data_IF_895378844656
#
_entry.id   IF_895378844656
#
_cell.length_a   1.000
_cell.length_b   1.000
_cell.length_c   1.000
_cell.angle_alpha   90.00
_cell.angle_beta   90.00
_cell.angle_gamma   90.00
#
_symmetry.space_group_name_H-M   'P 1'
#
loop_
_entity.id
_entity.type
_entity.pdbx_description
1 polymer ?
#
# COMPACT_ATOMS: atom_id res chain seq x y z
N UNK A 1 2.97 -11.23 10.21
CA UNK A 1 1.73 -11.54 10.55
C UNK A 1 0.82 -11.06 9.09
N UNK A 2 -0.15 -11.37 9.03
CA UNK A 2 -0.66 -11.57 7.28
C UNK A 2 -1.35 -10.48 7.21
N UNK A 3 -1.10 -9.38 6.01
CA UNK A 3 -2.29 -8.30 5.85
C UNK A 3 -2.62 -8.27 4.14
N UNK A 4 -3.68 -7.43 3.81
CA UNK A 4 -3.84 -7.36 2.67
C UNK A 4 -3.43 -6.12 1.94
N UNK A 5 -3.14 -6.09 0.56
CA UNK A 5 -2.73 -5.11 -0.06
C UNK A 5 -3.25 -4.72 -0.97
N UNK A 6 -3.87 -3.77 -1.65
CA UNK A 6 -5.06 -3.22 -2.43
C UNK A 6 -4.23 -2.17 -2.97
N UNK A 7 -4.30 -2.14 -4.45
CA UNK A 7 -3.90 -1.36 -5.51
C UNK A 7 -4.88 -0.14 -6.33
N UNK A 8 -4.94 0.96 -6.03
CA UNK A 8 -5.94 1.68 -6.89
C UNK A 8 -5.18 2.18 -8.30
N UNK A 9 -6.39 2.56 -8.94
CA UNK A 9 -6.16 3.49 -10.51
C UNK A 9 -4.98 2.73 -10.99
N UNK A 10 -3.81 3.40 -11.31
CA UNK A 10 -2.45 2.91 -12.22
C UNK A 10 -1.42 2.12 -11.16
N UNK A 11 -1.63 2.29 -10.24
CA UNK A 11 -0.50 1.32 -9.51
C UNK A 11 -1.07 -0.19 -9.38
N UNK A 12 -2.16 -0.57 -9.92
CA UNK A 12 -2.90 -1.74 -10.05
C UNK A 12 -1.69 -2.43 -10.96
N UNK A 13 -1.02 -1.78 -11.96
CA UNK A 13 0.32 -2.41 -12.89
C UNK A 13 1.15 -2.88 -11.97
N UNK A 14 1.81 -2.56 -10.90
CA UNK A 14 2.38 -3.16 -10.08
C UNK A 14 2.19 -4.75 -9.76
N UNK A 15 1.26 -5.09 -9.70
CA UNK A 15 0.52 -6.14 -9.06
C UNK A 15 0.28 -7.24 -10.31
N UNK A 16 0.29 -6.72 -11.79
CA UNK A 16 0.23 -7.08 -13.16
C UNK A 16 -1.24 -7.31 -13.42
N UNK A 17 -2.06 -6.41 -12.98
CA UNK A 17 -3.12 -6.38 -13.03
C UNK A 17 -3.97 -6.17 -11.74
N UNK A 18 -3.07 -7.64 -10.86
CA UNK A 18 -4.32 -7.47 -9.67
C UNK A 18 -4.57 -6.39 -8.52
N UNK A 19 -5.83 -6.35 -8.06
CA UNK A 19 -5.95 -5.64 -7.11
C UNK A 19 -5.68 -5.67 -5.81
N UNK A 20 -5.52 -6.24 -5.66
CA UNK A 20 -5.17 -6.90 -3.81
C UNK A 20 -4.15 -7.96 -4.16
N UNK A 21 -3.29 -8.35 -3.16
CA UNK A 21 -2.73 -9.48 -2.72
C UNK A 21 -2.28 -9.73 -1.38
N UNK A 22 -2.35 -10.71 -0.78
CA UNK A 22 -2.13 -11.12 0.54
C UNK A 22 -0.35 -10.85 0.47
N UNK A 23 -0.14 -10.44 1.98
CA UNK A 23 1.41 -10.17 1.88
C UNK A 23 1.76 -10.90 3.94
N UNK A 24 2.70 -11.33 4.25
CA UNK A 24 3.18 -11.78 5.31
C UNK A 24 4.48 -10.55 5.59
N UNK A 25 3.85 -10.14 6.69
CA UNK A 25 5.23 -8.72 7.00
C UNK A 25 5.22 -8.84 8.22
N UNK A 26 6.45 -8.36 8.78
CA UNK A 26 7.39 -8.54 10.22
C UNK A 26 5.86 -7.71 10.73
N UNK A 27 5.76 -8.27 11.96
CA UNK A 27 4.69 -7.43 13.12
C UNK A 27 5.24 -6.28 13.57
N UNK A 28 4.14 -5.18 13.68
CA UNK A 28 4.77 -3.86 14.24
C UNK A 28 5.64 -3.01 12.61
N UNK A 29 5.52 -3.52 11.77
CA UNK A 29 5.90 -2.88 10.39
C UNK A 29 4.61 -1.61 9.93
N UNK A 30 5.93 -0.48 9.01
CA UNK A 30 5.03 0.31 8.89
C UNK A 30 4.28 0.23 7.59
N UNK A 31 3.78 1.29 6.63
CA UNK A 31 2.54 0.97 5.93
C UNK A 31 3.70 0.67 4.40
N UNK A 32 4.83 1.49 4.75
CA UNK A 32 6.18 1.84 3.64
C UNK A 32 6.80 -0.04 3.47
N UNK A 33 7.30 -0.06 4.51
CA UNK A 33 7.82 -1.11 5.00
C UNK A 33 7.20 -2.68 4.50
N UNK A 34 5.57 -2.55 4.25
CA UNK A 34 4.62 -3.45 3.81
C UNK A 34 4.88 -3.29 2.58
N UNK A 35 4.85 -2.04 1.81
CA UNK A 35 4.82 -1.96 0.31
C UNK A 35 5.82 -2.47 -0.13
N UNK A 36 7.05 -2.28 0.51
CA UNK A 36 8.62 -3.04 -0.12
C UNK A 36 8.49 -4.28 0.18
N UNK A 37 7.98 -4.86 0.80
CA UNK A 37 8.16 -6.56 0.68
C UNK A 37 7.44 -6.94 -0.18
N UNK A 38 6.16 -6.05 -1.37
CA UNK A 38 5.98 -6.62 -2.35
C UNK A 38 6.30 -5.90 -3.60
N UNK A 39 7.35 -5.72 -3.27
CA UNK A 39 8.15 -4.64 -4.74
C UNK A 39 7.86 -3.31 -4.68
N UNK A 40 7.07 -2.21 -3.62
CA UNK A 40 6.81 -1.49 -4.09
C UNK A 40 7.04 -0.14 -3.43
N UNK A 41 8.32 0.65 -4.18
CA UNK A 41 9.23 1.72 -3.46
C UNK A 41 8.10 2.80 -3.74
N UNK A 42 7.43 3.68 -2.66
CA UNK A 42 6.74 4.61 -3.29
C UNK A 42 7.57 6.14 -3.86
N UNK A 43 8.79 6.29 -3.02
CA UNK A 43 10.05 7.15 -2.98
C UNK A 43 10.25 6.72 -5.10
N UNK A 44 10.00 5.45 -5.60
CA UNK A 44 10.23 5.67 -6.87
C UNK A 44 8.73 5.84 -7.96
N UNK A 45 8.21 5.80 -7.43
CA UNK A 45 6.90 5.90 -7.68
C UNK A 45 6.48 7.72 -8.11
N UNK A 46 6.15 7.99 -9.24
CA UNK A 46 6.28 9.78 -9.25
C UNK A 46 4.56 9.94 -9.41
N UNK A 47 3.64 9.30 -9.34
CA UNK A 47 1.82 8.96 -9.60
C UNK A 47 1.46 8.38 -8.06
N UNK A 48 2.79 8.35 -6.91
CA UNK A 48 1.85 7.50 -5.84
C UNK A 48 1.60 8.77 -5.10
N UNK A 49 0.25 8.74 -4.49
CA UNK A 49 -0.53 9.55 -3.42
C UNK A 49 -0.50 9.37 -2.51
N UNK A 50 -1.59 8.76 -1.84
CA UNK A 50 -1.35 8.19 -0.10
C UNK A 50 -2.14 6.87 -0.14
N UNK A 51 -1.73 6.44 1.54
CA UNK A 51 -1.95 5.39 1.76
C UNK A 51 -3.73 5.42 3.08
N UNK A 52 -4.12 3.84 2.82
CA UNK A 52 -4.88 3.73 3.90
C UNK A 52 -5.19 3.11 4.76
N UNK A 53 -5.44 2.48 5.60
CA UNK A 53 -5.56 1.29 6.43
C UNK A 53 -6.97 1.30 6.94
N UNK A 54 -7.41 -0.13 6.37
CA UNK A 54 -9.25 -0.28 6.95
C UNK A 54 -10.08 0.88 6.42
N UNK A 55 -9.42 1.44 5.41
CA UNK A 55 -10.63 2.66 4.56
C UNK A 55 -10.26 4.17 5.21
N UNK A 56 -9.07 4.62 6.18
CA UNK A 56 -9.04 5.33 7.40
C UNK A 56 -7.60 5.99 6.41
N UNK A 57 -7.41 7.17 5.89
CA UNK A 57 -6.02 7.58 5.86
C UNK A 57 -5.28 7.68 6.49
N UNK A 58 -3.78 7.18 6.29
CA UNK A 58 -2.62 7.09 7.26
C UNK A 58 -1.54 7.22 6.71
N UNK A 59 -0.18 7.89 7.36
CA UNK A 59 0.97 8.31 7.15
C UNK A 59 1.60 6.93 6.77
N UNK A 60 2.32 7.28 5.48
CA UNK A 60 2.82 6.13 4.85
C UNK A 60 3.79 5.27 6.24
N UNK A 61 4.32 5.72 6.95
CA UNK A 61 4.91 5.20 8.28
C UNK A 61 4.35 4.96 9.59
N UNK A 62 2.78 4.99 9.49
CA UNK A 62 2.24 4.18 10.66
C UNK A 62 2.18 3.15 10.78
N UNK A 63 2.20 2.46 11.76
CA UNK A 63 2.45 0.83 12.00
C UNK A 63 0.94 0.11 11.51
N UNK A 64 1.24 -1.35 11.21
CA UNK A 64 0.15 -2.00 10.89
C UNK A 64 0.00 -3.17 12.15
N UNK A 65 -1.03 -3.81 11.77
CA UNK A 65 -1.79 -4.60 12.75
C UNK A 65 -2.08 -5.71 12.14
N UNK A 66 -1.82 -7.40 12.60
CA UNK A 66 -3.00 -8.30 11.90
C UNK A 66 -4.04 -8.04 11.31
N UNK A 67 -3.91 -8.55 10.47
CA UNK A 67 -5.27 -8.61 9.37
C UNK A 67 -6.11 -6.97 8.81
N UNK A 68 -4.71 -6.27 8.96
CA UNK A 68 -5.28 -4.50 7.97
C UNK A 68 -5.22 -4.82 6.96
N UNK A 69 -6.05 -4.06 6.18
CA UNK A 69 -6.17 -3.79 4.87
C UNK A 69 -5.65 -2.23 4.14
N UNK A 70 -4.47 -2.57 3.35
CA UNK A 70 -3.81 -1.53 3.12
C UNK A 70 -4.09 -0.94 2.08
N UNK A 71 -4.28 0.37 1.15
CA UNK A 71 -4.73 -0.05 0.54
C UNK A 71 -3.44 1.96 -0.22
N UNK A 72 -3.53 1.53 -1.01
CA UNK A 72 -2.34 2.63 -2.14
C UNK A 72 -3.19 2.68 -3.29
N UNK A 73 -3.29 4.77 -3.24
CA UNK A 73 -4.06 5.35 -4.14
C UNK A 73 -3.12 6.12 -4.82
N UNK A 74 -3.21 6.51 -5.96
CA UNK A 74 -2.60 7.12 -7.12
C UNK A 74 -2.64 8.85 -6.86
N UNK A 75 -1.88 9.33 -6.58
CA UNK A 75 -2.27 11.47 -7.33
C UNK A 75 -3.30 11.21 -7.95
N UNK A 76 -4.51 12.25 -7.53
CA UNK A 76 -5.34 12.99 -8.16
C UNK A 76 -4.40 13.78 -9.43
N UNK A 77 -4.70 13.48 -10.30
CA UNK A 77 -4.06 13.85 -11.68
C UNK A 77 -5.08 15.06 -11.89
N UNK A 78 -4.40 16.68 -12.22
CA UNK A 78 -5.04 17.62 -12.83
C UNK A 78 -6.22 18.47 -11.46
N UNK A 79 -5.14 18.04 -10.44
CA UNK A 79 -6.04 18.54 -8.77
C UNK A 79 -5.08 19.89 -8.93
#
# INVERSE_FOLDING_TARGET
>A
MKIKILLRGSLVNFFDGEKEREADVPDGCTAEEALRTVGIDWKQIKNFGFVAVNSKRVMIYDTLKEGDELKAYPKISGG
#
